data_IF_776047558747
#
_entry.id   IF_776047558747
#
_cell.length_a   1.000
_cell.length_b   1.000
_cell.length_c   1.000
_cell.angle_alpha   90.00
_cell.angle_beta   90.00
_cell.angle_gamma   90.00
#
_symmetry.space_group_name_H-M   'P 1'
#
loop_
_entity.id
_entity.type
_entity.pdbx_description
1 polymer ?
#
# COMPACT_ATOMS: atom_id res chain seq x y z
N UNK A 1 -12.21 -11.70 -5.32
CA UNK A 1 -13.27 -11.51 -3.66
C UNK A 1 -12.43 -10.87 -3.14
N UNK A 2 -12.89 -9.48 -2.46
CA UNK A 2 -12.19 -8.41 -2.40
C UNK A 2 -12.77 -8.08 -0.40
N UNK A 3 -12.92 -6.12 -0.99
CA UNK A 3 -13.41 -5.54 0.63
C UNK A 3 -14.77 -6.08 1.21
N UNK A 4 -15.47 -7.01 0.08
CA UNK A 4 -17.28 -7.48 0.19
C UNK A 4 -16.83 -9.01 0.73
N UNK A 5 -15.60 -9.39 0.33
CA UNK A 5 -15.77 -10.97 1.21
C UNK A 5 -15.75 -11.26 2.25
N UNK A 6 -15.56 -10.22 3.49
CA UNK A 6 -16.14 -10.00 4.82
C UNK A 6 -17.35 -9.74 4.62
N UNK A 7 -18.48 -10.93 5.45
CA UNK A 7 -19.62 -10.50 5.60
C UNK A 7 -19.87 -8.85 6.68
N UNK A 8 -21.28 -8.20 6.11
CA UNK A 8 -21.33 -6.76 7.00
C UNK A 8 -21.14 -5.88 5.85
N UNK A 9 -20.86 -6.04 4.50
CA UNK A 9 -20.06 -5.20 3.60
C UNK A 9 -20.66 -5.15 2.58
N UNK A 10 -20.92 -3.76 1.95
CA UNK A 10 -21.20 -3.71 0.43
C UNK A 10 -20.46 -2.36 0.07
N UNK A 11 -20.17 -2.64 -1.51
CA UNK A 11 -19.43 -1.93 -2.34
C UNK A 11 -20.02 -1.38 -3.45
N UNK A 12 -19.31 -0.70 -4.10
CA UNK A 12 -19.71 -0.06 -5.22
C UNK A 12 -18.51 0.82 -5.64
N UNK A 13 -18.36 0.61 -7.36
CA UNK A 13 -17.22 1.34 -8.05
C UNK A 13 -18.02 1.65 -9.34
N UNK A 14 -17.91 3.35 -9.49
CA UNK A 14 -18.64 3.75 -10.76
C UNK A 14 -17.42 4.39 -11.47
N UNK A 15 -18.84 5.11 -12.42
CA UNK A 15 -17.97 6.28 -13.25
C UNK A 15 -18.55 7.60 -12.77
N UNK A 16 -18.03 8.58 -12.01
CA UNK A 16 -18.59 9.93 -11.55
C UNK A 16 -18.06 10.87 -12.75
N UNK A 17 -16.95 10.29 -13.07
CA UNK A 17 -16.47 11.81 -14.29
C UNK A 17 -15.70 12.42 -13.88
N UNK A 18 -15.22 12.64 -12.62
CA UNK A 18 -13.41 12.94 -12.55
C UNK A 18 -12.44 12.73 -13.61
N UNK A 19 -12.14 11.35 -13.52
CA UNK A 19 -11.37 11.11 -14.86
C UNK A 19 -11.70 10.98 -16.04
N UNK A 20 -11.26 11.91 -16.96
CA UNK A 20 -11.39 12.55 -18.00
C UNK A 20 -11.36 11.61 -19.45
N UNK A 21 -10.94 10.10 -19.18
CA UNK A 21 -10.86 9.27 -19.82
C UNK A 21 -12.58 8.47 -19.52
N UNK A 22 -13.00 8.86 -18.27
CA UNK A 22 -14.80 8.22 -18.71
C UNK A 22 -14.51 6.68 -17.50
N UNK A 23 -13.44 6.56 -17.41
CA UNK A 23 -13.14 4.86 -16.34
C UNK A 23 -13.80 5.26 -14.87
N UNK A 24 -14.04 4.23 -14.37
CA UNK A 24 -14.68 4.03 -12.93
C UNK A 24 -13.44 4.61 -11.91
N UNK A 25 -14.06 5.98 -11.34
CA UNK A 25 -12.83 6.74 -10.41
C UNK A 25 -14.02 7.32 -9.30
N UNK A 26 -14.85 6.65 -9.12
CA UNK A 26 -15.52 6.63 -7.19
C UNK A 26 -15.55 5.42 -6.78
N UNK A 27 -15.27 4.87 -5.94
CA UNK A 27 -15.37 3.65 -4.87
C UNK A 27 -16.68 4.24 -3.38
N UNK A 28 -17.07 3.56 -3.24
CA UNK A 28 -18.13 3.73 -1.51
C UNK A 28 -17.73 2.04 -1.12
N UNK A 29 -17.34 2.17 0.29
CA UNK A 29 -17.42 0.83 0.99
C UNK A 29 -18.03 1.20 1.66
N UNK A 30 -19.44 0.52 2.48
CA UNK A 30 -20.36 0.63 3.39
C UNK A 30 -20.41 -0.70 4.43
N UNK A 31 -20.25 -0.22 5.84
CA UNK A 31 -20.35 -1.29 6.78
C UNK A 31 -21.53 -1.42 7.45
N UNK A 32 -22.36 -2.37 7.53
CA UNK A 32 -23.64 -2.75 7.50
C UNK A 32 -23.75 -3.04 9.07
N UNK A 33 -22.60 -3.28 10.06
CA UNK A 33 -22.57 -4.14 11.16
C UNK A 33 -23.06 -5.03 11.10
N UNK A 34 -22.87 -5.01 12.50
CA UNK A 34 -23.54 -4.73 13.78
C UNK A 34 -22.44 -3.98 14.32
N UNK A 35 -21.31 -3.92 14.12
CA UNK A 35 -19.84 -2.83 15.11
C UNK A 35 -19.40 -2.29 13.77
N UNK A 36 -19.10 -1.22 14.17
CA UNK A 36 -18.18 -0.41 13.35
C UNK A 36 -16.68 0.14 13.41
N UNK A 37 -16.09 -1.23 14.15
CA UNK A 37 -14.85 -0.71 14.77
C UNK A 37 -13.93 -0.45 13.43
N UNK A 38 -12.81 0.06 13.55
CA UNK A 38 -12.24 0.58 12.59
C UNK A 38 -10.59 1.30 13.03
N UNK A 39 -9.68 1.25 12.59
CA UNK A 39 -8.30 1.23 12.70
C UNK A 39 -7.60 1.87 11.28
N UNK A 40 -6.81 3.13 11.33
CA UNK A 40 -6.03 2.97 10.32
C UNK A 40 -4.82 3.86 10.48
N UNK A 41 -3.97 3.58 9.24
CA UNK A 41 -2.25 3.91 9.33
C UNK A 41 -2.51 5.09 8.17
N UNK A 42 -1.81 5.82 8.18
CA UNK A 42 -1.83 7.60 7.06
C UNK A 42 -0.05 7.49 7.20
N UNK A 43 0.13 8.24 5.88
CA UNK A 43 0.91 8.94 5.39
C UNK A 43 1.91 9.80 6.56
N UNK A 44 3.36 9.58 6.34
CA UNK A 44 4.43 10.30 7.53
C UNK A 44 5.01 11.50 7.06
N UNK A 45 4.45 11.83 5.61
CA UNK A 45 4.77 12.90 4.66
C UNK A 45 3.88 14.50 5.69
N UNK A 46 4.68 15.18 5.81
CA UNK A 46 4.42 16.24 6.30
C UNK A 46 3.16 17.25 5.89
N UNK A 47 3.27 17.10 4.44
CA UNK A 47 2.59 17.70 3.66
C UNK A 47 1.54 16.56 3.35
N UNK A 48 0.85 16.59 4.00
CA UNK A 48 -0.83 15.86 3.68
C UNK A 48 -1.59 16.51 3.46
N UNK A 49 -2.24 15.63 2.95
CA UNK A 49 -3.84 15.77 2.03
C UNK A 49 -4.84 16.14 3.03
N UNK A 50 -5.81 17.08 2.12
CA UNK A 50 -7.15 16.94 3.10
C UNK A 50 -7.59 15.89 3.67
N UNK A 51 -8.00 15.21 2.70
CA UNK A 51 -8.46 13.48 3.15
C UNK A 51 -7.81 12.68 4.00
N UNK A 52 -6.28 12.97 4.11
CA UNK A 52 -5.77 12.25 5.42
C UNK A 52 -6.02 12.99 6.45
N UNK A 53 -5.63 14.22 6.77
CA UNK A 53 -6.40 15.17 7.52
C UNK A 53 -7.70 14.78 8.74
N UNK A 54 -8.67 15.06 7.46
CA UNK A 54 -10.24 14.28 7.54
C UNK A 54 -10.37 13.19 8.41
N UNK A 55 -9.53 12.46 7.52
CA UNK A 55 -9.67 10.57 8.49
C UNK A 55 -9.36 10.38 8.92
N UNK A 56 -8.34 10.80 9.67
CA UNK A 56 -7.16 11.24 11.22
C UNK A 56 -8.35 11.50 12.26
N UNK A 57 -9.26 12.54 12.07
CA UNK A 57 -10.40 12.61 12.97
C UNK A 57 -11.45 12.05 12.95
N UNK A 58 -11.81 11.63 12.18
CA UNK A 58 -12.63 10.66 12.03
C UNK A 58 -12.29 9.36 12.80
N UNK A 59 -10.87 8.66 12.19
CA UNK A 59 -10.85 7.42 13.18
C UNK A 59 -10.37 7.55 14.68
N UNK A 60 -10.27 9.07 14.85
CA UNK A 60 -10.24 8.88 16.94
C UNK A 60 -11.80 8.34 17.57
N UNK A 61 -12.95 8.58 16.39
CA UNK A 61 -13.66 7.96 17.09
C UNK A 61 -13.85 6.26 17.23
N UNK A 62 -12.62 5.92 16.68
CA UNK A 62 -12.40 4.42 16.55
C UNK A 62 -13.30 3.57 16.10
N UNK A 63 -14.56 4.54 15.28
CA UNK A 63 -15.93 3.98 14.36
C UNK A 63 -15.84 4.57 13.11
N UNK A 64 -15.70 3.70 11.85
CA UNK A 64 -16.07 4.06 10.58
C UNK A 64 -17.33 2.98 9.93
N UNK A 65 -17.89 3.61 9.26
CA UNK A 65 -19.36 3.11 8.70
C UNK A 65 -19.09 3.07 7.06
N UNK A 66 -18.55 4.14 6.76
CA UNK A 66 -18.10 3.98 5.52
C UNK A 66 -16.65 4.80 4.83
N UNK A 67 -16.58 4.46 3.54
CA UNK A 67 -15.21 4.79 3.08
C UNK A 67 -15.48 5.60 1.62
N UNK A 68 -15.25 6.50 1.37
CA UNK A 68 -15.65 7.15 -0.19
C UNK A 68 -14.53 7.29 -0.56
N UNK A 69 -13.67 6.52 -1.54
CA UNK A 69 -12.75 6.92 -2.18
C UNK A 69 -12.77 7.32 -4.05
N UNK A 70 -12.33 8.70 -4.42
CA UNK A 70 -11.79 9.04 -5.57
C UNK A 70 -10.34 8.91 -5.95
N UNK A 71 -10.40 8.18 -7.35
CA UNK A 71 -9.47 8.50 -8.19
C UNK A 71 -9.04 9.62 -9.16
N UNK A 72 -8.08 10.20 -9.61
CA UNK A 72 -8.26 11.38 -10.60
C UNK A 72 -8.11 12.67 -9.81
N UNK A 73 -7.90 12.69 -8.59
CA UNK A 73 -7.23 14.05 -7.83
C UNK A 73 -7.29 13.69 -7.03
N UNK A 74 -6.06 13.75 -6.40
CA UNK A 74 -5.84 13.64 -4.61
C UNK A 74 -5.98 14.31 -3.58
N UNK A 75 -6.76 15.96 -3.96
CA UNK A 75 -6.79 16.80 -3.14
C UNK A 75 -5.59 17.07 -1.99
N UNK A 76 -4.58 17.06 -2.77
CA UNK A 76 -3.63 17.73 -1.74
C UNK A 76 -3.08 19.17 -2.21
N UNK A 77 -2.71 19.79 -1.15
CA UNK A 77 -2.04 21.31 -1.64
C UNK A 77 -3.24 22.11 -2.34
N UNK A 78 -4.56 21.77 -1.85
CA UNK A 78 -5.38 22.53 -2.07
C UNK A 78 -6.16 23.65 -1.30
N UNK A 79 -5.38 24.05 -0.36
CA UNK A 79 -5.78 25.01 0.94
C UNK A 79 -7.26 24.49 1.31
N UNK A 80 -7.91 25.79 2.38
CA UNK A 80 -9.46 25.64 2.97
C UNK A 80 -9.84 25.19 2.10
N UNK A 81 -10.15 25.67 0.46
CA UNK A 81 -11.02 24.54 -0.46
C UNK A 81 -11.31 23.25 -0.29
N UNK A 82 -9.99 22.52 -0.44
CA UNK A 82 -10.03 21.13 -0.61
C UNK A 82 -10.44 20.99 0.79
N UNK A 83 -9.94 21.22 2.36
CA UNK A 83 -10.91 20.79 3.51
C UNK A 83 -12.37 20.39 3.84
N UNK A 84 -13.04 21.66 2.87
CA UNK A 84 -14.36 22.00 2.58
C UNK A 84 -14.95 20.97 1.56
N UNK A 85 -14.19 20.27 0.70
CA UNK A 85 -14.64 19.48 -0.41
C UNK A 85 -14.84 18.30 0.45
N UNK A 86 -13.64 17.69 1.16
CA UNK A 86 -13.31 16.83 2.01
C UNK A 86 -14.20 16.59 2.79
N UNK A 87 -14.95 17.69 3.57
CA UNK A 87 -16.46 17.47 4.36
C UNK A 87 -17.32 17.42 3.78
N UNK A 88 -17.39 18.04 2.89
CA UNK A 88 -19.06 18.20 1.79
C UNK A 88 -18.81 16.94 1.51
N UNK A 89 -17.96 15.98 0.68
CA UNK A 89 -17.80 14.73 0.29
C UNK A 89 -18.56 13.61 1.52
N UNK A 90 -17.75 14.09 2.86
CA UNK A 90 -18.32 13.35 3.63
C UNK A 90 -19.98 13.19 4.20
N UNK A 91 -20.17 14.33 4.49
CA UNK A 91 -21.56 14.93 4.46
C UNK A 91 -22.63 14.28 3.40
N UNK A 92 -22.01 14.74 2.35
CA UNK A 92 -22.73 13.79 1.30
C UNK A 92 -23.36 12.37 1.35
N UNK A 93 -22.03 11.36 1.40
CA UNK A 93 -22.10 10.15 1.96
C UNK A 93 -22.98 9.56 3.08
N UNK A 94 -22.99 10.34 4.14
CA UNK A 94 -23.86 10.51 5.60
C UNK A 94 -25.44 10.72 5.14
N UNK A 95 -25.91 11.90 4.24
CA UNK A 95 -26.77 12.15 3.99
C UNK A 95 -27.68 11.06 2.78
N UNK A 96 -26.99 10.39 2.12
CA UNK A 96 -27.27 9.40 1.00
C UNK A 96 -27.16 8.05 1.99
N UNK A 97 -26.64 7.87 3.01
CA UNK A 97 -26.79 6.56 3.37
C UNK A 97 -27.18 6.79 4.53
N UNK A 98 -28.61 6.41 5.16
CA UNK A 98 -29.51 6.93 6.38
C UNK A 98 -29.03 6.07 7.10
N UNK A 99 -28.89 6.85 8.58
CA UNK A 99 -28.35 6.76 9.96
C UNK A 99 -26.96 6.51 10.01
N UNK A 100 -26.09 7.24 9.25
CA UNK A 100 -24.94 7.57 9.28
C UNK A 100 -24.68 8.96 9.74
N UNK A 101 -23.08 9.00 10.12
CA UNK A 101 -22.42 10.51 10.71
C UNK A 101 -21.86 10.27 9.63
N UNK A 102 -20.87 11.90 8.98
CA UNK A 102 -20.55 12.47 8.64
C UNK A 102 -18.88 12.22 9.32
N UNK A 103 -18.97 12.82 10.72
CA UNK A 103 -17.92 11.71 11.43
C UNK A 103 -17.34 10.85 11.30
N UNK A 104 -18.77 9.47 10.70
CA UNK A 104 -18.17 7.93 11.02
C UNK A 104 -18.01 7.76 9.35
N UNK A 105 -17.24 8.37 8.40
CA UNK A 105 -17.33 8.71 7.23
C UNK A 105 -15.64 8.64 6.81
N UNK A 106 -14.82 7.68 6.28
CA UNK A 106 -13.35 8.01 6.14
C UNK A 106 -13.59 8.48 4.24
N UNK A 107 -12.38 9.31 4.48
CA UNK A 107 -12.17 9.88 2.69
C UNK A 107 -10.78 9.92 2.60
N UNK A 108 -10.90 8.94 1.27
CA UNK A 108 -9.34 9.02 0.47
C UNK A 108 -9.22 9.29 -1.21
N UNK A 109 -8.53 10.14 -1.13
CA UNK A 109 -8.51 10.24 -2.81
C UNK A 109 -6.43 9.87 -3.39
N UNK A 110 -6.93 9.99 -4.27
CA UNK A 110 -5.84 9.92 -5.23
C UNK A 110 -5.65 10.60 -6.47
N UNK A 111 -4.52 10.82 -6.81
CA UNK A 111 -4.09 11.58 -8.32
C UNK A 111 -3.50 12.84 -8.37
N UNK A 112 -3.49 13.99 -9.48
CA UNK A 112 -2.78 15.11 -9.68
C UNK A 112 -2.97 15.72 -7.96
N UNK A 113 -1.94 16.15 -7.61
CA UNK A 113 -1.93 17.30 -6.67
C UNK A 113 -1.86 18.85 -6.83
N UNK A 114 -2.62 19.40 -6.20
CA UNK A 114 -2.59 20.79 -6.68
C UNK A 114 -3.86 21.25 -7.11
N UNK A 115 -4.24 20.33 -7.51
CA UNK A 115 -6.07 20.60 -8.35
C UNK A 115 -7.22 20.79 -7.46
N UNK A 116 -8.14 21.30 -7.61
CA UNK A 116 -9.28 20.98 -6.71
C UNK A 116 -10.17 19.83 -7.48
N UNK A 117 -10.93 19.21 -6.65
CA UNK A 117 -11.89 18.11 -7.27
C UNK A 117 -12.98 18.97 -7.53
N UNK A 118 -13.33 18.38 -8.82
CA UNK A 118 -14.87 18.45 -9.50
C UNK A 118 -16.42 17.91 -8.68
N UNK A 119 -16.30 18.63 -7.51
CA UNK A 119 -17.19 18.40 -6.64
C UNK A 119 -18.90 18.71 -7.27
N UNK A 120 -19.48 19.07 -8.65
CA UNK A 120 -20.25 19.55 -9.38
C UNK A 120 -20.35 17.84 -9.56
N UNK A 121 -19.27 16.62 -9.99
CA UNK A 121 -19.59 15.33 -10.48
C UNK A 121 -18.94 14.75 -8.93
N UNK A 122 -18.49 14.96 -8.58
CA UNK A 122 -18.18 14.20 -6.99
C UNK A 122 -19.73 13.91 -6.29
N UNK A 123 -20.43 14.81 -5.90
CA UNK A 123 -21.02 14.59 -4.98
C UNK A 123 -22.66 14.08 -5.75
N UNK A 124 -23.11 13.94 -7.25
CA UNK A 124 -24.20 13.16 -7.57
C UNK A 124 -23.55 11.54 -8.00
N UNK A 125 -22.00 12.05 -8.03
CA UNK A 125 -21.24 10.39 -7.97
C UNK A 125 -21.71 9.68 -7.02
N UNK A 126 -21.56 10.38 -5.69
CA UNK A 126 -21.95 9.50 -4.52
C UNK A 126 -23.34 8.96 -4.33
N UNK A 127 -24.11 9.89 -4.89
CA UNK A 127 -25.74 8.87 -4.97
C UNK A 127 -25.68 7.75 -5.69
N UNK A 128 -24.99 8.12 -6.80
CA UNK A 128 -24.99 6.89 -8.10
C UNK A 128 -24.42 5.47 -7.39
N UNK A 129 -23.25 5.75 -6.42
CA UNK A 129 -22.42 4.99 -5.71
C UNK A 129 -23.20 4.47 -5.10
N UNK A 130 -24.11 5.21 -3.75
CA UNK A 130 -24.68 4.58 -3.34
C UNK A 130 -25.64 3.41 -3.38
N UNK A 131 -26.86 3.75 -4.89
CA UNK A 131 -27.36 3.72 -5.41
C UNK A 131 -26.96 2.13 -6.01
N UNK A 132 -26.08 1.63 -6.11
CA UNK A 132 -25.12 0.62 -6.82
C UNK A 132 -24.42 -0.14 -6.12
N UNK A 133 -24.83 -0.63 -4.29
CA UNK A 133 -24.41 -0.58 -3.41
C UNK A 133 -24.62 -2.39 -3.86
N UNK A 134 -23.45 -3.25 -3.42
CA UNK A 134 -23.55 -4.49 -3.58
C UNK A 134 -22.69 -5.03 -2.80
N UNK A 135 -23.02 -6.55 -1.91
CA UNK A 135 -22.17 -7.57 -1.65
C UNK A 135 -21.08 -7.90 -2.40
N UNK A 136 -21.57 -7.62 -3.81
CA UNK A 136 -20.58 -8.30 -4.92
C UNK A 136 -19.41 -7.22 -5.46
N UNK A 137 -20.16 -6.03 -4.87
CA UNK A 137 -19.36 -4.83 -5.77
C UNK A 137 -18.15 -4.32 -5.23
N UNK A 138 -17.15 -5.88 -4.58
CA UNK A 138 -15.62 -5.36 -3.94
C UNK A 138 -14.81 -4.75 -5.52
N UNK A 139 -15.18 -5.79 -6.20
CA UNK A 139 -14.42 -5.91 -7.20
C UNK A 139 -14.14 -4.31 -8.28
N UNK A 140 -15.53 -4.46 -8.22
CA UNK A 140 -15.69 -2.76 -9.04
C UNK A 140 -15.05 -1.45 -8.30
N UNK A 141 -15.25 -1.50 -7.11
CA UNK A 141 -14.69 -0.89 -5.99
C UNK A 141 -12.88 -0.30 -6.05
N UNK A 142 -11.97 -1.53 -6.22
CA UNK A 142 -10.93 -1.78 -6.23
C UNK A 142 -10.86 -1.33 -7.99
N UNK A 143 -11.24 -1.51 -9.06
CA UNK A 143 -11.15 -0.87 -10.50
C UNK A 143 -11.13 0.26 -10.29
N UNK A 144 -11.78 1.47 -9.38
CA UNK A 144 -12.39 2.77 -9.59
C UNK A 144 -11.42 3.12 -8.84
N UNK A 145 -10.56 2.65 -8.10
CA UNK A 145 -9.87 3.36 -7.10
C UNK A 145 -8.53 3.55 -8.13
N UNK A 146 -8.08 2.95 -8.98
CA UNK A 146 -6.95 3.04 -9.83
C UNK A 146 -6.63 4.19 -10.34
N UNK A 147 -4.99 4.17 -10.56
CA UNK A 147 -4.93 5.64 -11.32
C UNK A 147 -4.26 4.84 -12.44
N UNK A 148 -2.70 4.99 -12.21
CA UNK A 148 -1.65 4.21 -12.96
C UNK A 148 -1.47 3.18 -13.05
N UNK A 149 -2.50 2.31 -12.39
CA UNK A 149 -2.38 0.64 -12.35
C UNK A 149 -2.90 -0.13 -13.59
N UNK A 150 -2.01 -1.22 -13.81
CA UNK A 150 -2.33 -1.77 -14.91
C UNK A 150 -3.28 -2.84 -14.67
N UNK A 151 -3.55 -3.46 -13.06
CA UNK A 151 -4.54 -4.09 -12.77
C UNK A 151 -5.31 -3.98 -11.33
N UNK A 152 -6.53 -4.73 -10.97
CA UNK A 152 -6.76 -4.09 -10.02
C UNK A 152 -6.31 -4.94 -9.02
N UNK A 153 -6.37 -4.99 -7.33
CA UNK A 153 -5.60 -5.36 -6.38
C UNK A 153 -6.49 -5.57 -5.35
N UNK A 154 -6.43 -7.04 -4.97
CA UNK A 154 -7.54 -7.71 -4.14
C UNK A 154 -6.87 -9.12 -3.50
N UNK A 155 -7.22 -9.34 -2.08
CA UNK A 155 -6.60 -10.25 -1.43
C UNK A 155 -7.91 -10.75 -0.41
N UNK A 156 -7.95 -12.20 0.16
CA UNK A 156 -8.42 -12.53 1.02
C UNK A 156 -7.68 -13.13 1.52
N UNK A 157 -8.18 -13.33 3.17
CA UNK A 157 -7.59 -14.59 4.03
C UNK A 157 -8.47 -14.84 5.10
N UNK A 158 -8.49 -15.56 5.89
CA UNK A 158 -9.34 -15.93 6.95
C UNK A 158 -9.12 -17.53 7.66
N UNK A 159 -10.02 -17.65 8.94
CA UNK A 159 -9.52 -18.58 9.56
C UNK A 159 -11.30 -19.01 9.79
N UNK A 160 -11.24 -20.03 10.71
CA UNK A 160 -12.52 -20.86 10.58
C UNK A 160 -13.59 -19.81 11.21
N UNK A 161 -14.43 -19.26 10.49
CA UNK A 161 -15.56 -18.99 10.89
C UNK A 161 -15.66 -17.13 10.38
N UNK A 162 -14.48 -17.11 9.80
CA UNK A 162 -14.17 -15.03 9.67
C UNK A 162 -13.25 -15.04 8.55
N UNK A 163 -13.36 -14.11 8.26
CA UNK A 163 -12.48 -13.38 6.84
C UNK A 163 -11.78 -12.18 6.78
N UNK A 164 -10.99 -11.73 6.25
CA UNK A 164 -10.49 -10.64 5.93
C UNK A 164 -9.81 -10.75 4.70
N UNK A 165 -10.97 -9.71 3.84
CA UNK A 165 -10.74 -8.99 2.67
C UNK A 165 -10.22 -7.76 2.66
N UNK A 166 -9.64 -7.54 1.57
CA UNK A 166 -8.22 -5.95 1.20
C UNK A 166 -8.71 -5.63 -0.58
N UNK A 167 -8.73 -4.36 -0.56
CA UNK A 167 -8.51 -4.08 -1.88
C UNK A 167 -7.10 -2.91 -1.82
N UNK A 168 -5.97 -2.92 -2.85
CA UNK A 168 -5.44 -1.49 -2.43
C UNK A 168 -5.36 -0.74 -4.31
N UNK A 169 -4.29 0.34 -4.23
CA UNK A 169 -3.86 0.75 -5.00
C UNK A 169 -3.11 1.58 -5.11
N UNK A 170 -2.12 1.69 -6.21
CA UNK A 170 -0.36 2.02 -5.94
C UNK A 170 0.54 1.45 -7.27
N UNK A 171 1.38 2.04 -8.12
CA UNK A 171 1.80 1.36 -8.99
C UNK A 171 3.05 2.68 -9.17
N UNK A 172 3.01 4.32 -9.24
CA UNK A 172 4.12 4.87 -8.57
C UNK A 172 3.68 5.45 -7.52
N UNK A 173 4.76 6.11 -7.16
CA UNK A 173 5.08 6.98 -5.97
C UNK A 173 4.78 6.13 -4.87
N UNK A 174 5.88 4.92 -5.03
CA UNK A 174 5.57 3.64 -4.05
C UNK A 174 6.94 4.02 -3.31
N UNK A 175 6.65 4.05 -1.85
CA UNK A 175 7.92 4.25 -1.01
C UNK A 175 7.79 4.24 0.81
N UNK A 176 8.40 3.60 1.22
CA UNK A 176 7.79 3.56 2.88
C UNK A 176 8.10 4.63 3.74
N UNK A 177 6.74 4.86 4.79
CA UNK A 177 6.12 5.47 5.10
C UNK A 177 4.90 5.37 4.74
N UNK A 178 4.13 4.99 4.40
CA UNK A 178 3.35 4.69 3.56
C UNK A 178 3.54 5.34 1.96
N UNK A 179 3.13 4.91 1.20
CA UNK A 179 3.10 5.36 -0.07
C UNK A 179 2.16 5.83 -0.92
N UNK A 180 2.17 6.36 -2.22
CA UNK A 180 0.64 6.87 -2.95
C UNK A 180 -0.10 5.24 -3.11
N UNK A 181 -1.10 5.24 -2.19
CA UNK A 181 -1.65 3.60 -1.46
C UNK A 181 -2.89 3.94 -0.92
N UNK A 182 -3.85 3.82 -1.45
CA UNK A 182 -5.23 3.44 -1.10
C UNK A 182 -5.30 2.02 -0.87
N UNK A 183 -5.13 1.61 0.37
CA UNK A 183 -5.86 0.11 1.16
C UNK A 183 -6.94 0.57 2.08
N UNK A 184 -7.93 -0.26 1.73
CA UNK A 184 -9.05 -0.71 2.64
C UNK A 184 -9.29 -2.21 2.62
N UNK A 185 -9.13 -2.31 3.86
CA UNK A 185 -8.94 -3.74 4.24
C UNK A 185 -10.54 -4.11 5.78
N UNK A 186 -11.00 -4.95 4.75
CA UNK A 186 -12.48 -5.52 5.73
C UNK A 186 -12.49 -6.68 6.65
N UNK A 187 -12.95 -7.03 7.28
CA UNK A 187 -13.07 -8.22 8.61
C UNK A 187 -14.88 -8.44 9.06
N UNK A 188 -15.26 -9.61 9.11
CA UNK A 188 -16.72 -9.86 9.86
C UNK A 188 -16.20 -10.62 10.78
N UNK A 189 -15.21 -10.78 11.50
CA UNK A 189 -14.96 -10.88 13.06
C UNK A 189 -15.15 -9.96 14.12
N UNK A 190 -15.45 -10.21 14.88
CA UNK A 190 -15.81 -9.36 16.04
C UNK A 190 -14.42 -9.07 16.62
N UNK A 191 -13.87 -8.50 16.54
CA UNK A 191 -12.62 -7.78 16.89
C UNK A 191 -13.05 -5.74 17.36
N UNK A 192 -12.38 -5.58 18.14
CA UNK A 192 -12.83 -4.11 18.92
C UNK A 192 -11.67 -3.28 18.02
N UNK A 193 -11.84 -1.92 17.95
CA UNK A 193 -10.90 -1.08 17.52
C UNK A 193 -9.73 -0.69 17.94
N UNK A 194 -8.67 -1.16 19.22
CA UNK A 194 -7.64 -1.42 19.67
C UNK A 194 -7.06 -2.55 19.46
N UNK A 195 -7.46 -3.36 18.90
CA UNK A 195 -7.36 -4.90 18.39
C UNK A 195 -7.19 -4.82 17.47
N UNK A 196 -7.90 -4.28 16.52
CA UNK A 196 -7.69 -3.61 14.99
C UNK A 196 -6.29 -2.75 14.80
N UNK A 197 -5.49 -1.83 15.81
CA UNK A 197 -4.92 -0.80 15.22
C UNK A 197 -3.44 -2.09 15.56
N UNK A 198 -3.43 -2.55 16.91
CA UNK A 198 -2.31 -3.33 17.42
C UNK A 198 -2.24 -4.42 15.88
N UNK A 199 -3.21 -4.77 15.28
CA UNK A 199 -2.84 -6.03 13.78
C UNK A 199 -2.55 -5.35 12.72
N UNK A 200 -3.26 -4.16 12.81
CA UNK A 200 -2.92 -3.20 11.41
C UNK A 200 -1.76 -2.64 11.76
N UNK A 201 -0.93 -2.01 12.47
CA UNK A 201 0.46 -1.65 12.95
C UNK A 201 1.82 -2.81 12.74
N UNK A 202 1.41 -3.73 13.45
CA UNK A 202 2.50 -4.85 13.02
C UNK A 202 2.16 -5.23 11.51
N UNK A 203 0.86 -5.50 11.16
CA UNK A 203 0.90 -5.96 9.68
C UNK A 203 1.50 -4.83 8.78
N UNK A 204 1.39 -3.49 8.69
CA UNK A 204 2.27 -2.33 7.66
C UNK A 204 3.63 -2.02 8.12
N UNK A 205 3.57 -2.52 8.99
CA UNK A 205 5.53 -2.60 9.67
C UNK A 205 6.63 -3.38 8.82
N UNK A 206 5.78 -4.63 8.22
CA UNK A 206 6.11 -5.80 7.99
C UNK A 206 6.28 -5.91 6.45
N UNK A 207 4.75 -4.96 5.64
CA UNK A 207 4.40 -4.99 4.86
C UNK A 207 4.48 -4.17 3.83
N UNK A 208 3.77 -3.18 4.01
CA UNK A 208 3.73 -1.66 3.38
C UNK A 208 4.88 -0.99 3.48
N UNK A 209 5.85 -1.09 4.47
CA UNK A 209 6.62 -0.14 5.31
C UNK A 209 7.90 -0.74 4.44
N UNK A 210 7.55 -1.94 3.75
CA UNK A 210 8.88 -2.34 3.43
C UNK A 210 8.77 -2.53 1.78
N UNK A 211 7.59 -1.72 1.26
CA UNK A 211 7.86 -1.61 -0.37
C UNK A 211 8.38 -0.31 -0.61
N UNK A 212 9.29 -0.14 -1.70
CA UNK A 212 10.13 1.16 -2.17
C UNK A 212 10.27 0.71 -3.55
N UNK A 213 9.35 1.22 -4.49
CA UNK A 213 9.52 1.24 -6.36
C UNK A 213 10.31 2.36 -6.41
N UNK A 214 10.43 3.53 -5.73
CA UNK A 214 11.13 5.09 -6.28
C UNK A 214 11.42 6.17 -5.65
N UNK A 215 11.32 5.46 -4.05
CA UNK A 215 11.89 6.45 -2.77
C UNK A 215 10.90 7.95 -2.62
N UNK A 216 9.59 7.99 -3.18
CA UNK A 216 8.68 9.00 -3.35
C UNK A 216 7.68 8.59 -2.22
N UNK A 217 7.47 8.72 -1.01
CA UNK A 217 6.41 9.08 -0.33
C UNK A 217 5.84 10.07 -0.47
N UNK A 218 4.11 9.76 -0.64
CA UNK A 218 3.21 10.61 -0.71
C UNK A 218 2.33 11.19 0.07
N UNK A 219 1.38 11.76 -0.30
CA UNK A 219 0.65 12.58 0.65
C UNK A 219 -0.51 12.50 0.90
N UNK A 220 -0.64 11.22 0.45
CA UNK A 220 -2.18 11.01 0.52
C UNK A 220 -2.54 9.72 1.40
N UNK A 221 -1.10 8.83 2.14
CA UNK A 221 -1.25 6.82 1.78
C UNK A 221 -1.77 6.75 3.15
N UNK A 222 -2.98 5.90 2.73
CA UNK A 222 -4.08 5.70 3.67
C UNK A 222 -4.26 4.32 3.48
N UNK A 223 -4.11 3.99 5.02
CA UNK A 223 -4.59 1.95 5.28
C UNK A 223 -5.85 2.06 6.06
N UNK A 224 -7.22 1.57 5.73
CA UNK A 224 -7.91 1.46 6.80
C UNK A 224 -8.55 -0.15 6.99
N UNK A 225 -8.98 -0.41 8.13
CA UNK A 225 -9.23 -1.87 8.92
C UNK A 225 -10.35 -1.66 9.68
N UNK A 226 -11.34 -2.00 8.83
CA UNK A 226 -13.13 -2.19 9.44
C UNK A 226 -13.17 -3.74 9.47
N UNK A 227 -13.90 -3.45 10.83
CA UNK A 227 -14.50 -4.51 11.16
C UNK A 227 -16.16 -4.41 11.35
N UNK A 228 -16.85 -5.69 10.55
CA UNK A 228 -17.95 -5.61 11.04
C UNK A 228 -18.84 -6.60 11.69
N UNK A 229 -18.09 -7.40 12.52
CA UNK A 229 -18.42 -8.45 13.68
C UNK A 229 -19.76 -9.13 12.87
N UNK A 230 -20.26 -9.53 11.78
CA UNK A 230 -20.66 -10.15 11.16
C UNK A 230 -20.86 -11.35 11.57
N UNK A 231 -19.69 -11.88 11.16
CA UNK A 231 -19.35 -13.17 12.07
C UNK A 231 -19.87 -13.91 12.77
N UNK A 232 -19.80 -12.76 13.88
CA UNK A 232 -20.09 -13.03 15.59
C UNK A 232 -18.69 -14.17 15.69
N UNK A 233 -17.82 -14.09 15.15
CA UNK A 233 -16.43 -15.02 15.68
C UNK A 233 -15.95 -14.11 16.52
N UNK A 234 -15.26 -14.12 17.57
CA UNK A 234 -13.79 -13.73 18.06
C UNK A 234 -12.46 -14.34 18.02
N UNK A 235 -11.49 -14.33 16.96
CA UNK A 235 -10.64 -14.84 16.65
C UNK A 235 -9.33 -14.49 18.05
N UNK A 236 -8.39 -15.98 17.61
CA UNK A 236 -7.08 -15.45 18.45
C UNK A 236 -6.28 -14.56 18.38
N UNK A 237 -5.88 -13.68 18.99
CA UNK A 237 -5.60 -12.31 18.51
C UNK A 237 -3.79 -12.36 17.42
N UNK A 238 -3.68 -14.06 17.35
CA UNK A 238 -1.86 -13.80 17.05
C UNK A 238 -2.44 -14.50 15.60
N UNK A 239 -4.14 -15.14 15.25
CA UNK A 239 -4.44 -15.80 14.17
C UNK A 239 -4.76 -14.56 13.60
N UNK A 240 -5.89 -13.83 13.85
CA UNK A 240 -6.00 -12.35 13.42
C UNK A 240 -5.04 -11.65 12.88
N UNK A 241 -3.98 -11.41 13.59
CA UNK A 241 -2.99 -10.11 13.13
C UNK A 241 -2.15 -11.13 11.98
N UNK A 242 -1.86 -12.68 11.85
CA UNK A 242 -1.67 -13.14 10.30
C UNK A 242 -2.44 -13.22 9.60
N UNK A 243 -3.46 -13.10 9.46
CA UNK A 243 -4.62 -13.18 8.70
C UNK A 243 -4.78 -11.48 8.20
N UNK A 244 -4.39 -10.72 8.49
CA UNK A 244 -4.48 -9.33 8.61
C UNK A 244 -2.85 -9.08 7.76
N UNK A 245 -1.71 -9.21 8.48
CA UNK A 245 -0.33 -9.55 7.69
C UNK A 245 -0.52 -10.32 6.59
N UNK A 246 -1.14 -11.15 6.17
CA UNK A 246 -1.04 -12.27 5.01
C UNK A 246 -2.21 -11.37 4.10
N UNK A 247 -3.10 -10.60 3.84
CA UNK A 247 -3.77 -9.84 3.46
C UNK A 247 -2.59 -8.59 2.68
N UNK A 248 -2.75 -7.81 3.65
CA UNK A 248 -1.72 -6.97 3.57
C UNK A 248 0.12 -7.26 2.78
N UNK A 249 0.21 -8.43 3.00
CA UNK A 249 2.11 -8.63 2.22
C UNK A 249 1.38 -9.13 0.70
N UNK A 250 -0.03 -9.64 0.19
CA UNK A 250 -0.52 -10.14 -0.77
C UNK A 250 -0.68 -8.75 -1.58
N UNK A 251 -1.32 -8.12 -0.99
CA UNK A 251 -1.33 -6.88 -1.89
C UNK A 251 -0.48 -6.34 -2.03
N UNK A 252 0.76 -6.04 -0.68
CA UNK A 252 2.35 -5.22 -1.32
C UNK A 252 2.83 -5.93 -2.10
N UNK A 253 2.71 -7.00 -2.40
CA UNK A 253 3.46 -7.90 -4.19
C UNK A 253 2.41 -7.26 -4.53
N UNK A 254 1.05 -7.37 -4.95
CA UNK A 254 0.50 -6.99 -6.37
C UNK A 254 1.05 -5.60 -6.41
N UNK A 255 1.18 -4.74 -5.52
CA UNK A 255 1.64 -3.61 -5.78
C UNK A 255 2.85 -3.13 -6.27
N UNK A 256 3.81 -3.64 -6.13
CA UNK A 256 5.45 -4.20 -6.88
C UNK A 256 5.12 -5.08 -7.73
N UNK A 257 4.38 -5.76 -7.75
CA UNK A 257 4.14 -6.54 -9.37
C UNK A 257 3.91 -5.62 -10.50
N UNK A 258 2.85 -4.71 -10.00
CA UNK A 258 2.27 -3.57 -10.91
C UNK A 258 3.22 -2.20 -10.96
N UNK A 259 4.33 -2.18 -10.32
CA UNK A 259 4.94 -0.83 -10.87
C UNK A 259 5.48 -0.07 -11.62
N UNK A 260 5.22 1.22 -12.09
CA UNK A 260 5.17 1.86 -13.51
C UNK A 260 6.79 1.46 -14.40
N UNK A 261 6.40 0.90 -15.36
CA UNK A 261 6.93 0.33 -16.23
C UNK A 261 8.49 -0.59 -16.09
N UNK A 262 7.57 -1.29 -14.83
CA UNK A 262 8.69 -2.34 -13.63
C UNK A 262 8.83 -3.80 -14.77
N UNK A 263 9.61 -4.14 -14.79
CA UNK A 263 9.98 -5.39 -15.92
C UNK A 263 10.62 -6.83 -14.39
N UNK A 264 10.94 -6.42 -13.48
CA UNK A 264 11.83 -7.15 -12.57
C UNK A 264 11.04 -6.95 -11.43
N UNK A 265 10.83 -7.58 -10.33
CA UNK A 265 10.67 -7.80 -8.94
C UNK A 265 11.84 -8.08 -7.94
N UNK A 266 12.49 -6.97 -7.27
CA UNK A 266 13.66 -7.25 -6.43
C UNK A 266 12.90 -7.41 -4.94
N UNK A 267 13.46 -8.55 -4.50
CA UNK A 267 13.26 -9.04 -2.97
C UNK A 267 14.80 -9.33 -2.56
N UNK A 268 14.89 -7.98 -1.78
CA UNK A 268 16.37 -7.92 -1.16
C UNK A 268 15.76 -8.35 0.60
N UNK A 269 16.87 -9.20 0.53
CA UNK A 269 16.68 -9.74 2.02
C UNK A 269 18.00 -9.80 2.72
N UNK A 270 17.80 -8.69 3.68
CA UNK A 270 19.12 -8.16 4.85
C UNK A 270 19.18 -9.55 6.07
N UNK A 271 20.13 -10.21 6.20
CA UNK A 271 20.36 -10.99 7.06
C UNK A 271 21.65 -10.63 8.41
N UNK A 272 21.68 -11.45 9.62
CA UNK A 272 22.57 -11.06 10.34
C UNK A 272 23.03 -10.11 10.68
N UNK A 273 21.94 -8.54 10.67
CA UNK A 273 21.97 -7.38 11.22
C UNK A 273 21.81 -7.40 12.63
N UNK A 274 22.61 -6.46 13.17
CA UNK A 274 22.96 -6.12 14.68
C UNK A 274 21.39 -5.96 15.26
N UNK A 275 20.79 -4.93 14.35
CA UNK A 275 19.28 -4.81 14.91
C UNK A 275 18.44 -5.26 13.29
N UNK A 276 16.65 -5.19 13.90
CA UNK A 276 16.28 -4.83 12.67
C UNK A 276 16.45 -3.76 11.73
N UNK A 277 15.92 -2.40 12.60
CA UNK A 277 15.87 -1.08 12.27
C UNK A 277 17.40 -0.98 11.00
N UNK A 278 18.39 -1.58 11.42
CA UNK A 278 20.05 -1.34 10.57
C UNK A 278 19.64 -2.33 9.11
N UNK A 279 18.84 -3.47 9.36
CA UNK A 279 18.52 -4.47 8.40
C UNK A 279 17.44 -3.47 7.05
N UNK A 280 16.56 -2.92 7.78
CA UNK A 280 15.68 -2.06 7.19
C UNK A 280 16.29 -0.98 6.45
N UNK A 281 17.03 -0.13 7.57
CA UNK A 281 17.89 0.32 6.44
C UNK A 281 19.14 0.20 5.61
N UNK A 282 19.62 -0.49 5.73
CA UNK A 282 20.21 -1.15 4.50
C UNK A 282 19.55 -1.14 3.22
N UNK A 283 18.08 -2.61 3.35
CA UNK A 283 17.44 -3.00 2.54
C UNK A 283 17.00 -1.74 1.92
N UNK A 284 16.17 -0.70 2.17
CA UNK A 284 16.12 0.46 1.75
C UNK A 284 17.25 1.16 0.82
N UNK A 285 18.60 1.20 1.55
CA UNK A 285 18.94 1.95 0.84
C UNK A 285 19.49 1.10 -0.28
N UNK A 286 19.53 -0.33 -0.76
CA UNK A 286 19.95 -1.16 -1.84
C UNK A 286 18.62 -1.07 -2.87
N UNK A 287 17.59 -1.13 -2.39
CA UNK A 287 15.64 -0.89 -2.94
C UNK A 287 16.02 0.65 -3.19
N UNK A 288 16.52 1.86 -2.90
CA UNK A 288 16.64 2.85 -3.72
C UNK A 288 17.86 3.24 -4.89
N UNK A 289 18.89 2.20 -4.72
CA UNK A 289 19.94 2.39 -5.67
C UNK A 289 19.66 2.47 -7.45
N UNK A 290 19.69 3.77 -7.84
CA UNK A 290 18.92 3.78 -9.51
C UNK A 290 20.38 2.79 -10.18
N UNK A 291 21.45 2.89 -10.14
CA UNK A 291 22.64 2.16 -10.17
C UNK A 291 22.07 0.90 -10.71
N UNK A 292 21.92 -0.20 -9.43
CA UNK A 292 21.79 -1.05 -8.93
C UNK A 292 20.30 -1.65 -9.71
N UNK A 293 19.16 -1.03 -9.40
CA UNK A 293 17.70 -0.69 -10.51
C UNK A 293 17.99 -0.93 -11.95
N UNK A 294 18.53 -0.23 -12.39
CA UNK A 294 19.48 -0.25 -14.09
C UNK A 294 19.93 -1.43 -14.18
N UNK A 295 20.81 -1.71 -13.48
CA UNK A 295 21.64 -3.31 -13.50
C UNK A 295 20.78 -4.40 -14.01
N UNK A 296 19.70 -4.55 -12.58
CA UNK A 296 18.47 -5.69 -12.52
C UNK A 296 17.74 -5.45 -13.74
N UNK A 297 17.15 -4.31 -14.20
CA UNK A 297 16.71 -4.57 -15.74
C UNK A 297 17.78 -4.80 -17.06
N UNK A 298 19.02 -4.42 -16.95
CA UNK A 298 19.64 -5.22 -17.93
C UNK A 298 20.30 -6.75 -17.61
N UNK A 299 19.87 -7.53 -16.22
CA UNK A 299 20.06 -8.39 -15.71
C UNK A 299 21.72 -9.27 -15.75
N UNK A 300 22.28 -7.67 -15.21
CA UNK A 300 23.39 -7.57 -14.83
C UNK A 300 23.35 -8.01 -12.94
N UNK A 301 24.24 -9.19 -12.69
CA UNK A 301 24.40 -9.42 -11.52
C UNK A 301 25.55 -8.02 -11.02
N UNK A 302 25.01 -7.11 -10.76
CA UNK A 302 25.98 -6.12 -10.30
C UNK A 302 25.98 -5.93 -8.77
N UNK A 303 26.65 -7.29 -8.05
CA UNK A 303 26.80 -7.09 -6.37
C UNK A 303 27.97 -5.40 -5.99
N UNK A 304 28.50 -5.00 -6.75
CA UNK A 304 29.62 -4.11 -6.53
C UNK A 304 28.46 -2.63 -5.91
N UNK A 305 27.47 -2.76 -6.83
CA UNK A 305 26.66 -1.61 -6.77
C UNK A 305 25.79 -2.22 -5.19
N UNK A 306 25.24 -3.21 -5.13
CA UNK A 306 24.70 -3.54 -3.46
C UNK A 306 25.82 -3.46 -3.00
N UNK A 307 26.75 -3.23 -2.66
CA UNK A 307 27.93 -3.10 -1.58
C UNK A 307 28.07 -1.54 -1.51
N UNK A 308 28.40 -0.84 -2.86
CA UNK A 308 28.10 0.47 -2.82
C UNK A 308 26.59 0.97 -2.00
N UNK A 309 25.36 0.53 -2.18
CA UNK A 309 24.57 1.08 -1.32
C UNK A 309 24.47 0.68 -0.29
N UNK A 310 25.11 -0.46 0.86
CA UNK A 310 25.24 -1.13 1.96
C UNK A 310 26.16 0.33 2.86
N UNK A 311 27.80 0.56 1.79
CA UNK A 311 28.36 1.82 2.36
C UNK A 311 27.89 2.95 2.55
N UNK A 312 26.98 3.46 2.35
CA UNK A 312 26.12 4.69 2.76
C UNK A 312 25.37 4.53 3.99
N UNK A 313 24.76 3.72 4.66
CA UNK A 313 24.13 3.82 5.77
C UNK A 313 25.10 3.67 7.05
N UNK A 314 24.35 3.58 7.91
CA UNK A 314 24.69 3.90 9.67
C UNK A 314 24.47 2.77 10.39
N UNK A 315 24.07 1.47 10.10
CA UNK A 315 24.07 0.35 10.06
C UNK A 315 25.54 -0.14 10.58
N UNK A 316 25.49 -1.11 11.53
CA UNK A 316 26.42 -1.82 12.21
C UNK A 316 27.07 -2.78 10.77
N UNK A 317 28.15 -2.73 10.33
CA UNK A 317 29.36 -3.81 9.54
C UNK A 317 30.22 -3.35 9.18
N UNK A 318 31.52 -4.62 9.29
CA UNK A 318 32.41 -4.48 8.84
C UNK A 318 32.58 -5.25 7.53
N UNK A 319 33.61 -3.64 6.04
CA UNK A 319 33.10 -4.22 5.21
C UNK A 319 33.76 -5.24 4.71
N UNK A 320 35.16 -6.07 5.15
CA UNK A 320 35.59 -7.12 4.90
C UNK A 320 34.95 -8.87 5.45
N UNK A 321 33.75 -8.26 5.91
CA UNK A 321 33.00 -9.12 6.29
C UNK A 321 31.65 -9.60 6.12
N UNK A 322 31.18 -8.23 4.72
CA UNK A 322 29.91 -8.23 4.13
C UNK A 322 29.80 -9.73 2.99
N UNK A 323 28.85 -10.45 2.84
CA UNK A 323 28.41 -11.03 1.90
C UNK A 323 27.37 -10.99 1.29
N UNK A 324 27.28 -11.13 -0.09
CA UNK A 324 26.10 -11.00 -1.17
C UNK A 324 25.91 -12.24 -1.68
N UNK A 325 24.41 -12.63 -2.14
CA UNK A 325 23.87 -13.76 -3.01
C UNK A 325 23.15 -12.75 -3.98
N UNK A 326 23.34 -13.26 -5.12
CA UNK A 326 22.34 -12.56 -5.97
C UNK A 326 21.55 -14.04 -6.89
N UNK A 327 20.39 -14.17 -6.64
CA UNK A 327 19.72 -15.91 -7.42
C UNK A 327 20.24 -16.93 -6.37
N UNK A 328 20.80 -16.54 -5.29
CA UNK A 328 21.14 -17.68 -4.34
C UNK A 328 23.57 -18.20 -4.52
N UNK A 329 23.57 -17.09 -5.52
CA UNK A 329 24.86 -17.01 -5.89
C UNK A 329 25.60 -16.04 -5.26
N UNK A 330 26.71 -16.58 -4.16
CA UNK A 330 27.45 -15.89 -3.20
C UNK A 330 28.68 -14.94 -4.14
N UNK A 331 27.98 -14.52 -4.87
CA UNK A 331 29.15 -13.39 -5.70
C UNK A 331 30.36 -12.47 -4.99
N UNK A 332 29.69 -12.09 -3.86
CA UNK A 332 30.98 -11.92 -2.68
C UNK A 332 30.36 -11.97 -1.10
N UNK A 333 32.04 -12.50 -1.16
CA UNK A 333 32.18 -13.28 0.55
C UNK A 333 33.50 -12.68 0.96
N UNK A 334 33.48 -12.42 2.42
CA UNK A 334 33.91 -11.06 3.50
C UNK A 334 34.72 -10.40 2.66
N UNK A 335 34.22 -9.80 1.91
CA UNK A 335 33.87 -8.18 1.45
C UNK A 335 35.41 -8.51 -0.23
N UNK A 336 34.93 -9.49 -0.39
CA UNK A 336 36.02 -9.97 -1.64
C UNK A 336 35.08 -10.93 -2.48
N UNK A 337 35.81 -11.15 -3.73
CA UNK A 337 35.23 -11.88 -4.77
C UNK A 337 34.92 -13.32 -4.44
N UNK A 338 32.90 -13.29 -4.54
CA UNK A 338 33.34 -15.21 -4.17
C UNK A 338 33.13 -15.67 -5.29
N UNK A 339 32.03 -16.14 -5.67
CA UNK A 339 31.25 -17.24 -6.98
C UNK A 339 31.11 -16.06 -8.02
N UNK A 340 31.43 -17.20 -9.27
CA UNK A 340 31.07 -16.33 -10.79
C UNK A 340 30.28 -15.84 -10.69
N UNK A 341 30.09 -14.70 -11.15
CA UNK A 341 28.75 -14.09 -11.52
C UNK A 341 27.97 -14.53 -12.70
N UNK A 342 28.80 -15.33 -13.33
CA UNK A 342 28.29 -16.02 -14.99
C UNK A 342 27.34 -17.32 -14.35
N UNK A 343 27.20 -17.07 -13.27
CA UNK A 343 26.26 -18.39 -12.79
C UNK A 343 24.76 -18.08 -11.98
N UNK A 344 24.87 -16.74 -12.47
CA UNK A 344 23.55 -16.00 -11.85
C UNK A 344 22.56 -15.84 -13.04
N UNK A 345 21.15 -16.49 -12.54
CA UNK A 345 20.12 -16.93 -14.08
C UNK A 345 18.88 -15.44 -13.03
N UNK A 346 19.09 -14.45 -14.31
CA UNK A 346 18.16 -13.06 -13.94
C UNK A 346 17.26 -13.01 -14.59
N UNK A 347 16.88 -14.19 -15.97
CA UNK A 347 15.84 -14.17 -16.86
C UNK A 347 14.23 -14.16 -16.38
N UNK A 348 14.43 -14.47 -15.35
CA UNK A 348 13.04 -14.55 -14.17
C UNK A 348 12.62 -12.51 -13.63
N UNK A 349 11.37 -12.49 -13.64
CA UNK A 349 10.99 -11.36 -13.20
C UNK A 349 11.55 -11.29 -11.97
N UNK A 350 11.56 -12.19 -11.06
CA UNK A 350 11.39 -12.30 -9.99
C UNK A 350 13.25 -12.57 -9.98
N UNK A 351 14.02 -11.51 -8.40
CA UNK A 351 15.23 -11.35 -8.31
C UNK A 351 15.45 -11.05 -7.27
N UNK A 352 16.36 -12.19 -6.47
CA UNK A 352 16.37 -12.33 -4.86
C UNK A 352 18.26 -11.89 -4.95
N UNK A 353 18.37 -10.82 -4.06
CA UNK A 353 19.46 -10.13 -3.23
C UNK A 353 19.27 -10.59 -1.78
N UNK A 354 20.59 -11.27 -1.57
CA UNK A 354 20.36 -11.84 -0.25
C UNK A 354 21.91 -10.73 0.52
N UNK A 355 21.92 -10.06 1.26
CA UNK A 355 22.86 -9.44 2.10
C UNK A 355 22.99 -9.62 3.24
N UNK A 356 24.31 -10.41 3.75
CA UNK A 356 24.84 -10.88 5.46
C UNK A 356 25.13 -9.15 5.57
N UNK A 357 25.43 -9.18 6.90
CA UNK A 357 25.80 -7.85 7.30
C UNK A 357 26.81 -8.77 8.48
N UNK A 358 26.82 -9.56 9.41
CA UNK A 358 27.29 -10.87 9.91
C UNK A 358 27.67 -9.78 11.03
N UNK A 359 26.57 -8.81 11.65
CA UNK A 359 27.21 -7.97 12.54
C UNK A 359 25.70 -8.26 13.78
N UNK A 360 24.91 -9.77 13.77
CA UNK A 360 23.97 -10.30 14.46
C UNK A 360 23.04 -11.40 14.17
N UNK A 361 21.92 -11.31 14.58
CA UNK A 361 20.83 -12.56 14.14
C UNK A 361 19.45 -11.71 13.65
N UNK A 362 19.43 -10.52 13.31
CA UNK A 362 18.20 -10.01 13.19
C UNK A 362 18.13 -9.73 11.35
N UNK A 363 16.98 -9.72 10.68
CA UNK A 363 16.90 -9.21 9.44
C UNK A 363 15.44 -8.75 8.95
N UNK A 364 15.27 -8.29 7.78
CA UNK A 364 14.59 -7.84 7.15
C UNK A 364 14.41 -8.14 5.58
N UNK A 365 13.58 -8.27 5.11
CA UNK A 365 12.91 -8.30 3.62
C UNK A 365 12.11 -6.52 3.13
N UNK A 366 13.25 -6.44 2.05
CA UNK A 366 12.54 -5.21 1.41
C UNK A 366 12.02 -5.64 0.19
N UNK A 367 10.88 -5.40 -0.60
CA UNK A 367 10.43 -5.44 -1.75
C UNK A 367 10.81 -4.07 -2.78
N UNK A 368 11.63 -4.15 -3.72
CA UNK A 368 11.66 -3.07 -4.84
C UNK A 368 11.19 -3.77 -6.19
N UNK A 369 11.64 -2.46 -7.59
CA UNK A 369 11.70 -2.94 -8.82
C UNK A 369 12.77 -2.72 -9.51
N UNK A 370 12.59 -2.56 -10.60
CA UNK A 370 13.66 -2.23 -11.50
C UNK A 370 13.88 -0.92 -12.16
N UNK A 371 14.88 -0.08 -12.52
CA UNK A 371 14.39 1.15 -13.34
C UNK A 371 14.52 0.99 -14.45
N UNK A 372 13.57 1.01 -15.36
CA UNK A 372 13.40 1.22 -16.87
C UNK A 372 13.20 2.40 -17.60
N UNK A 373 13.30 2.46 -19.00
CA UNK A 373 12.85 3.38 -19.95
C UNK A 373 11.70 3.81 -19.70
N UNK A 374 10.48 2.63 -19.70
CA UNK A 374 9.43 2.76 -19.31
C UNK A 374 8.77 3.56 -18.39
N UNK A 375 9.28 3.67 -17.27
CA UNK A 375 9.25 4.46 -16.04
C UNK A 375 9.46 5.99 -16.44
N UNK A 376 10.85 6.16 -17.12
CA UNK A 376 11.14 7.80 -17.30
C UNK A 376 9.23 8.27 -18.09
N UNK A 377 9.27 7.23 -19.49
CA UNK A 377 8.78 7.23 -20.13
C UNK A 377 6.96 8.10 -19.62
N UNK A 378 6.27 7.01 -18.85
CA UNK A 378 5.08 6.83 -18.08
C UNK A 378 5.03 8.41 -17.05
N UNK A 379 6.10 8.77 -16.31
CA UNK A 379 6.58 9.82 -15.61
C UNK A 379 6.96 11.09 -16.42
N UNK A 380 7.08 11.52 -17.72
CA UNK A 380 7.30 12.29 -18.28
C UNK A 380 6.41 12.97 -19.51
N UNK A 381 5.88 11.98 -20.28
CA UNK A 381 4.70 11.90 -20.91
C UNK A 381 3.84 12.83 -20.36
N UNK A 382 2.88 12.05 -19.56
CA UNK A 382 2.23 12.37 -18.50
C UNK A 382 1.84 13.31 -16.90
N UNK A 383 1.36 14.20 -16.63
CA UNK A 383 1.02 14.12 -15.23
C UNK A 383 0.10 13.39 -14.37
N UNK A 384 0.51 12.57 -13.56
CA UNK A 384 -0.37 11.78 -12.92
C UNK A 384 -0.39 12.07 -11.28
#
# INVERSE_FOLDING_TARGET
>A
MSVTAAQGFSAAGIAAGIKESGNPDLALVVNHGPRRSAAGVFTSNRVKAAPVLWSEQVLKGGEVSAVVLNSGGANACTGPQGFQDTHATAEKAAEVLTGHSAGEIAVASTGLIGTLLPMDKLLPGIEKAAAALSEHGGEKAAIAIKTTDTVHKTAVAGGEGWTVGGMAKGAGMLAPGLATMLVVLTTDADVDAPALDTALRAATRTTFDRVDSDGCMSTNDTVLLLASGASGTTPEQDEFAEAVRTVCADLARQLIGDAEGASKDIRIEVINAATEDDAVEVGRSIARNNLLKCAIHGEDPNWGRVLSAIGTTKAAFEPDQLNVAINGVWVCKNGGVGEDRDLVDMRYREVKITADLATGTESAVIWANDLTADYVHENSAYSS
#
